data_IF_486273201510
#
_entry.id   IF_486273201510
#
_cell.length_a   1.000
_cell.length_b   1.000
_cell.length_c   1.000
_cell.angle_alpha   90.00
_cell.angle_beta   90.00
_cell.angle_gamma   90.00
#
_symmetry.space_group_name_H-M   'P 1'
#
loop_
_entity.id
_entity.type
_entity.pdbx_description
1 polymer ?
#
# COMPACT_ATOMS: atom_id res chain seq x y z
N UNK A 1 15.96 34.36 11.95
CA UNK A 1 14.57 33.42 12.01
C UNK A 1 14.14 32.41 11.16
N UNK A 2 14.26 31.23 11.90
CA UNK A 2 14.09 30.31 11.10
C UNK A 2 12.68 29.32 10.94
N UNK A 3 12.05 29.67 9.73
CA UNK A 3 10.36 29.85 9.54
C UNK A 3 10.48 28.35 9.52
N UNK A 4 9.51 27.58 10.96
CA UNK A 4 8.62 26.80 11.15
C UNK A 4 8.26 25.46 9.66
N UNK A 5 9.14 24.35 10.09
CA UNK A 5 9.04 23.70 9.25
C UNK A 5 7.77 22.45 9.11
N UNK A 6 6.89 22.97 10.62
CA UNK A 6 6.24 22.23 10.78
C UNK A 6 4.91 22.24 11.10
N UNK A 7 3.77 21.41 10.75
CA UNK A 7 2.54 21.65 10.32
C UNK A 7 1.47 22.68 9.71
N UNK A 8 1.68 22.15 8.24
CA UNK A 8 0.42 22.22 7.18
C UNK A 8 0.37 21.22 6.59
N UNK A 9 0.56 20.16 7.04
CA UNK A 9 0.06 19.33 6.48
C UNK A 9 -1.13 19.32 5.50
N UNK A 10 -1.19 19.76 3.94
CA UNK A 10 -2.30 19.55 3.32
C UNK A 10 -3.43 19.05 4.02
N UNK A 11 -4.40 18.90 3.60
CA UNK A 11 -5.51 18.73 3.69
C UNK A 11 -5.96 16.77 3.23
N UNK A 12 -5.25 16.79 2.21
CA UNK A 12 -4.79 15.60 1.78
C UNK A 12 -3.56 14.72 2.00
N UNK A 13 -2.72 14.61 2.51
CA UNK A 13 -1.62 14.67 3.15
C UNK A 13 -2.05 13.81 4.77
N UNK A 14 -2.38 14.91 5.39
CA UNK A 14 -3.49 14.24 7.01
C UNK A 14 -4.46 13.29 6.45
N UNK A 15 -5.14 13.55 5.59
CA UNK A 15 -5.93 12.51 4.71
C UNK A 15 -5.60 11.34 4.43
N UNK A 16 -4.35 11.22 3.80
CA UNK A 16 -3.68 9.81 3.15
C UNK A 16 -2.95 9.34 4.80
N UNK A 17 -2.52 10.11 5.78
CA UNK A 17 -2.52 9.59 6.90
C UNK A 17 -2.92 8.64 8.07
N UNK A 18 -4.13 9.45 8.15
CA UNK A 18 -5.28 8.67 8.75
C UNK A 18 -6.35 7.40 7.94
N UNK A 19 -5.93 7.28 6.87
CA UNK A 19 -6.24 6.75 5.67
C UNK A 19 -5.21 4.99 6.30
N UNK A 20 -4.39 5.37 6.10
CA UNK A 20 -3.08 4.21 6.67
C UNK A 20 -3.60 4.06 8.40
N UNK A 21 -3.44 4.32 8.83
CA UNK A 21 -3.93 4.15 10.52
C UNK A 21 -4.82 3.67 10.59
N UNK A 22 -5.88 3.99 9.72
CA UNK A 22 -7.47 3.30 9.64
C UNK A 22 -7.14 1.44 9.63
N UNK A 23 -6.17 1.32 8.33
CA UNK A 23 -5.97 0.13 7.25
C UNK A 23 -5.08 -0.92 8.53
N UNK A 24 -4.17 -0.13 9.30
CA UNK A 24 -3.69 -0.64 10.36
C UNK A 24 -4.20 -0.82 11.82
N UNK A 25 -5.66 -0.58 11.75
CA UNK A 25 -6.82 -0.18 12.72
C UNK A 25 -5.50 -0.01 14.35
N UNK A 26 -5.15 1.42 14.14
CA UNK A 26 -4.69 1.57 14.78
C UNK A 26 -5.78 3.24 15.12
N UNK A 27 -6.21 3.27 14.13
CA UNK A 27 -7.12 4.76 14.26
C UNK A 27 -8.13 4.96 15.29
N UNK A 28 -7.98 6.08 15.99
CA UNK A 28 -8.69 6.33 17.19
C UNK A 28 -10.17 6.83 16.53
N UNK A 29 -11.49 6.68 17.07
CA UNK A 29 -12.94 7.11 16.91
C UNK A 29 -12.78 8.59 16.44
N UNK A 30 -11.85 9.72 17.66
CA UNK A 30 -11.96 10.37 16.75
C UNK A 30 -11.47 11.17 15.71
N UNK A 31 -10.50 10.48 15.59
CA UNK A 31 -9.52 10.76 14.07
C UNK A 31 -10.29 10.34 12.97
N UNK A 32 -11.06 9.24 13.20
CA UNK A 32 -12.27 8.20 11.90
C UNK A 32 -13.13 9.42 11.71
N UNK A 33 -13.60 10.70 12.88
CA UNK A 33 -14.86 11.92 12.54
C UNK A 33 -13.41 12.83 11.77
N UNK A 34 -12.67 13.20 12.25
CA UNK A 34 -11.82 13.65 11.68
C UNK A 34 -11.41 13.24 10.10
N UNK A 35 -11.56 12.53 9.78
CA UNK A 35 -10.84 11.72 8.44
C UNK A 35 -12.12 11.93 7.48
N UNK A 36 -13.54 11.78 8.20
CA UNK A 36 -14.56 11.80 7.61
C UNK A 36 -15.31 13.31 7.40
N UNK A 37 -14.70 13.67 8.10
CA UNK A 37 -14.97 15.69 7.93
C UNK A 37 -14.10 16.18 6.92
N UNK A 38 -12.99 15.51 6.49
CA UNK A 38 -12.12 16.27 5.65
C UNK A 38 -12.37 15.63 4.38
N UNK A 39 -12.59 14.57 4.29
CA UNK A 39 -13.55 13.93 2.76
C UNK A 39 -14.84 14.39 2.19
N UNK A 40 -15.57 14.49 3.69
CA UNK A 40 -16.76 15.58 3.03
C UNK A 40 -16.74 17.22 2.46
N UNK A 41 -15.71 17.52 3.10
CA UNK A 41 -15.52 19.21 2.97
C UNK A 41 -14.72 19.20 1.69
N UNK A 42 -13.84 18.25 1.55
CA UNK A 42 -13.12 18.11 0.59
C UNK A 42 -12.75 17.03 -0.74
N UNK A 43 -13.02 17.37 -2.28
CA UNK A 43 -12.99 16.11 -3.44
C UNK A 43 -11.84 15.93 -3.36
N UNK A 44 -10.49 16.27 -3.17
CA UNK A 44 -9.43 16.03 -3.20
C UNK A 44 -9.08 14.77 -2.19
N UNK A 45 -9.12 14.74 -0.49
CA UNK A 45 -9.32 14.00 0.44
C UNK A 45 -9.72 13.04 0.05
N UNK A 46 -11.06 12.71 -0.37
CA UNK A 46 -11.73 11.98 -1.21
C UNK A 46 -11.38 10.87 -2.29
N UNK A 47 -9.90 11.75 -3.10
CA UNK A 47 -9.98 11.08 -4.16
C UNK A 47 -8.52 10.35 -3.42
N UNK A 48 -8.02 10.95 -2.50
CA UNK A 48 -6.74 10.54 -1.98
C UNK A 48 -7.16 9.08 -0.77
N UNK A 49 -8.14 9.02 -0.64
CA UNK A 49 -8.61 7.83 0.40
C UNK A 49 -8.99 6.79 -0.53
N UNK A 50 -9.75 7.47 -1.24
CA UNK A 50 -10.02 5.81 -2.40
C UNK A 50 -8.62 5.18 -3.28
N UNK A 51 -7.88 6.07 -3.64
CA UNK A 51 -6.47 5.62 -3.99
C UNK A 51 -5.51 5.14 -2.55
N UNK A 52 -5.68 4.92 -1.76
CA UNK A 52 -4.64 4.85 -0.92
C UNK A 52 -5.59 3.61 -0.57
N UNK A 53 -7.30 3.09 -0.66
CA UNK A 53 -7.19 1.86 -0.27
C UNK A 53 -7.15 0.78 -1.35
N UNK A 54 -7.11 1.84 -2.90
CA UNK A 54 -7.30 0.82 -4.03
C UNK A 54 -5.53 -0.05 -3.74
N UNK A 55 -4.67 1.20 -3.30
CA UNK A 55 -3.51 0.61 -3.94
C UNK A 55 -3.31 -0.51 -2.24
N UNK A 56 -4.18 -0.51 -1.33
CA UNK A 56 -4.08 -1.66 -0.38
C UNK A 56 -4.09 -2.80 -0.50
N UNK A 57 -5.58 -3.16 -1.32
CA UNK A 57 -5.93 -4.27 -2.01
C UNK A 57 -5.42 -4.52 -2.80
N UNK A 58 -4.31 -3.93 -3.71
CA UNK A 58 -3.73 -4.50 -4.97
C UNK A 58 -2.42 -4.44 -4.30
N UNK A 59 -1.84 -3.94 -3.22
CA UNK A 59 -0.88 -4.96 -2.33
C UNK A 59 -1.42 -6.22 -1.48
N UNK A 60 -2.03 -6.35 -0.91
CA UNK A 60 -2.76 -7.58 -0.28
C UNK A 60 -2.87 -8.47 -2.06
N UNK A 61 -3.90 -8.22 -2.86
CA UNK A 61 -3.91 -9.04 -3.86
C UNK A 61 -2.44 -9.48 -4.39
N UNK A 62 -1.18 -8.94 -4.09
CA UNK A 62 0.36 -9.17 -4.81
C UNK A 62 0.40 -10.19 -3.71
N UNK A 63 0.58 -9.76 -2.35
CA UNK A 63 1.33 -10.75 -1.23
C UNK A 63 0.53 -11.69 -1.04
N UNK A 64 -0.92 -11.64 -1.10
CA UNK A 64 -2.09 -13.16 -0.74
C UNK A 64 -2.11 -14.27 -1.54
N UNK A 65 -1.95 -13.27 -3.57
CA UNK A 65 -2.39 -14.52 -4.45
C UNK A 65 -1.42 -15.23 -4.28
N UNK A 66 -0.12 -15.74 -3.67
CA UNK A 66 0.42 -16.81 -3.99
C UNK A 66 0.08 -17.33 -3.26
N UNK A 67 -1.01 -17.88 -3.00
CA UNK A 67 -1.65 -19.78 -2.26
C UNK A 67 -3.38 -19.72 -2.83
N UNK A 68 -3.28 -19.52 -3.83
CA UNK A 68 -4.57 -20.10 -4.78
C UNK A 68 -4.05 -20.67 -5.90
N UNK A 69 -3.67 -21.61 -5.22
CA UNK A 69 -3.55 -23.13 -6.33
C UNK A 69 -3.61 -23.04 -7.62
N UNK A 70 -2.24 -23.24 -8.07
CA UNK A 70 -2.11 -24.10 -9.25
C UNK A 70 -2.09 -22.93 -10.46
N UNK A 71 -1.03 -23.08 -11.19
CA UNK A 71 -1.08 -23.15 -12.64
C UNK A 71 -0.76 -21.93 -13.51
N UNK A 72 -0.03 -21.00 -13.58
CA UNK A 72 0.16 -20.01 -14.16
C UNK A 72 1.86 -19.42 -14.32
N UNK A 73 2.53 -20.02 -15.17
CA UNK A 73 4.20 -19.18 -15.42
C UNK A 73 3.92 -17.75 -16.40
N UNK A 74 3.29 -16.80 -15.46
CA UNK A 74 3.13 -15.11 -16.05
C UNK A 74 4.19 -14.62 -15.34
N UNK A 75 5.21 -14.78 -16.58
CA UNK A 75 6.39 -13.98 -16.48
C UNK A 75 5.58 -12.47 -16.23
N UNK A 76 6.19 -12.45 -14.92
CA UNK A 76 6.12 -10.54 -14.31
C UNK A 76 6.98 -10.09 -14.83
N UNK A 77 6.36 -9.07 -16.12
CA UNK A 77 7.79 -8.36 -16.73
C UNK A 77 6.90 -6.87 -16.25
N UNK A 78 7.58 -6.51 -15.05
CA UNK A 78 7.00 -4.95 -14.56
C UNK A 78 7.95 -4.16 -15.89
N UNK A 79 7.33 -2.86 -16.21
CA UNK A 79 7.86 -2.07 -17.23
C UNK A 79 9.19 -1.30 -16.47
N UNK A 80 10.27 -1.69 -16.38
CA UNK A 80 11.34 -0.58 -16.49
C UNK A 80 12.19 -1.78 -15.44
N UNK A 81 11.90 -3.01 -15.27
CA UNK A 81 13.06 -4.33 -13.93
C UNK A 81 13.23 -5.52 -15.33
N UNK A 82 14.58 -5.72 -15.65
CA UNK A 82 15.11 -6.68 -15.67
C UNK A 82 14.12 -7.91 -14.77
N UNK A 83 13.79 -9.42 -15.76
CA UNK A 83 13.28 -10.77 -15.14
C UNK A 83 14.82 -10.84 -14.21
N UNK A 84 13.76 -11.13 -12.85
CA UNK A 84 14.70 -11.72 -11.73
C UNK A 84 14.22 -13.43 -12.30
N UNK A 85 15.37 -13.85 -12.91
CA UNK A 85 15.54 -15.34 -12.60
C UNK A 85 16.16 -15.55 -11.69
N UNK A 86 15.44 -15.99 -10.55
CA UNK A 86 15.91 -16.46 -9.26
C UNK A 86 16.05 -17.72 -9.42
N UNK A 87 17.27 -18.76 -10.13
CA UNK A 87 17.52 -19.50 -10.28
C UNK A 87 17.87 -20.36 -8.58
N UNK A 88 16.58 -20.84 -8.21
CA UNK A 88 17.02 -21.59 -6.91
C UNK A 88 17.18 -23.01 -7.49
N UNK A 89 18.57 -23.24 -8.25
CA UNK A 89 19.15 -24.68 -8.16
C UNK A 89 19.93 -25.01 -6.91
N UNK A 90 18.66 -25.07 -5.84
CA UNK A 90 19.00 -26.24 -4.16
C UNK A 90 18.44 -27.35 -4.92
N UNK A 91 19.58 -28.53 -5.53
CA UNK A 91 19.39 -29.71 -5.20
C UNK A 91 20.65 -30.68 -5.51
N UNK A 92 21.09 -30.05 -4.02
CA UNK A 92 22.27 -31.50 -3.60
C UNK A 92 21.83 -32.70 -3.44
N UNK A 93 21.51 -33.28 -4.70
CA UNK A 93 21.93 -34.82 -4.93
C UNK A 93 23.11 -35.80 -4.13
N UNK A 94 23.34 -36.38 -3.26
CA UNK A 94 24.60 -37.11 -2.90
C UNK A 94 23.69 -38.26 -3.37
N UNK A 95 24.48 -39.17 -3.83
CA UNK A 95 24.38 -41.06 -4.02
C UNK A 95 25.86 -41.19 -4.37
N UNK A 96 26.52 -42.01 -3.41
CA UNK A 96 26.70 -42.78 -3.03
C UNK A 96 27.85 -43.39 -4.14
#
# INVERSE_FOLDING_TARGET
>A
MNSDATNELSSVERTEQLTWELLDGQLSESALSDLEGLMRNDPECLRCYISCVQLEQDLKQLFHGEDAKGQSKSNMRLPGFPPINLASDGNSAITN
#
